data_IF_597414155412
#
_entry.id   IF_597414155412
#
_cell.length_a   1.000
_cell.length_b   1.000
_cell.length_c   1.000
_cell.angle_alpha   90.00
_cell.angle_beta   90.00
_cell.angle_gamma   90.00
#
_symmetry.space_group_name_H-M   'P 1'
#
loop_
_entity.id
_entity.type
_entity.pdbx_description
1 polymer ?
#
# COMPACT_ATOMS: atom_id res chain seq x y z
N UNK A 1 7.21 36.65 66.00
CA UNK A 1 8.32 36.64 65.78
C UNK A 1 8.82 35.17 65.49
N UNK A 2 8.73 34.82 63.83
CA UNK A 2 8.44 33.46 63.42
C UNK A 2 9.85 32.23 63.57
N UNK A 3 9.54 31.32 63.43
CA UNK A 3 10.33 30.60 62.49
C UNK A 3 9.00 28.88 61.72
N UNK A 4 9.67 28.99 60.73
CA UNK A 4 8.98 27.62 60.07
C UNK A 4 9.99 26.81 60.23
N UNK A 5 8.48 25.65 60.47
CA UNK A 5 9.13 24.19 60.34
C UNK A 5 9.54 23.69 58.87
N UNK A 6 10.71 23.04 58.56
CA UNK A 6 11.06 22.38 57.45
C UNK A 6 10.21 21.32 57.14
N UNK A 7 9.60 21.20 56.71
CA UNK A 7 9.24 19.60 55.64
C UNK A 7 10.08 19.20 54.96
N UNK A 8 10.66 18.42 55.46
CA UNK A 8 12.23 17.49 54.27
C UNK A 8 11.48 16.82 53.56
N UNK A 9 11.39 17.25 52.18
CA UNK A 9 10.76 16.30 51.23
C UNK A 9 11.61 15.09 51.14
N UNK A 10 10.83 14.04 51.18
CA UNK A 10 11.61 12.30 50.76
C UNK A 10 11.23 12.48 49.59
N UNK A 11 11.78 12.63 48.48
CA UNK A 11 11.29 11.56 47.04
C UNK A 11 10.88 10.74 46.67
N UNK A 12 9.34 10.44 46.62
CA UNK A 12 9.09 8.82 46.53
C UNK A 12 7.91 8.32 47.29
N UNK A 13 6.75 9.08 47.58
CA UNK A 13 5.47 8.19 47.86
C UNK A 13 4.18 9.63 47.47
N UNK A 14 4.16 9.11 45.94
CA UNK A 14 2.73 8.10 46.01
C UNK A 14 1.36 8.71 46.12
N UNK A 15 0.76 8.59 45.15
CA UNK A 15 -0.70 8.61 45.02
C UNK A 15 -1.67 7.91 43.45
N UNK A 16 -1.72 6.91 43.73
CA UNK A 16 -3.06 6.07 42.50
C UNK A 16 -4.28 6.67 43.12
N UNK A 17 -5.20 6.06 42.08
CA UNK A 17 -5.26 5.72 40.18
C UNK A 17 -6.15 7.07 40.32
N UNK A 18 -6.58 6.95 38.50
CA UNK A 18 -7.79 6.71 37.63
C UNK A 18 -8.04 7.06 36.27
N UNK A 19 -8.25 6.47 35.68
CA UNK A 19 -9.27 7.04 34.61
C UNK A 19 -7.48 6.81 33.13
N UNK A 20 -8.29 5.36 32.36
CA UNK A 20 -8.23 4.91 31.20
C UNK A 20 -7.78 5.32 29.94
N UNK A 21 -7.97 4.41 29.01
CA UNK A 21 -7.10 3.61 27.92
C UNK A 21 -5.74 3.67 27.42
N UNK A 22 -5.42 2.59 27.94
CA UNK A 22 -4.36 1.72 27.37
C UNK A 22 -4.49 1.53 26.01
N UNK A 23 -3.98 2.20 25.12
CA UNK A 23 -3.79 2.28 23.19
C UNK A 23 -2.79 2.14 23.72
N UNK A 24 -1.83 0.77 23.39
CA UNK A 24 -0.68 0.76 23.33
C UNK A 24 0.30 2.44 22.61
N UNK A 25 1.10 2.92 23.16
CA UNK A 25 2.27 3.79 22.14
C UNK A 25 2.81 2.99 21.52
N UNK A 26 2.39 3.40 20.42
CA UNK A 26 3.20 3.71 19.06
C UNK A 26 4.72 4.12 19.70
N UNK A 27 5.15 3.49 19.76
CA UNK A 27 6.72 3.44 19.82
C UNK A 27 7.29 3.52 18.60
N UNK A 28 7.87 4.57 17.66
CA UNK A 28 8.12 4.64 16.41
C UNK A 28 8.96 6.12 16.20
N UNK A 29 10.27 6.61 16.17
CA UNK A 29 10.97 7.29 15.62
C UNK A 29 10.29 8.49 15.73
N UNK A 30 11.30 9.27 16.40
CA UNK A 30 11.48 11.01 16.37
C UNK A 30 11.88 11.50 14.95
N UNK A 31 11.19 11.51 13.90
CA UNK A 31 11.09 12.46 12.64
C UNK A 31 11.92 13.79 12.99
N UNK A 32 13.24 13.97 13.02
CA UNK A 32 13.33 15.50 13.25
C UNK A 32 13.34 15.93 11.57
N UNK A 33 12.84 16.92 11.89
CA UNK A 33 12.34 17.89 10.84
C UNK A 33 13.23 18.80 9.63
N UNK A 34 12.18 17.83 9.10
CA UNK A 34 11.93 18.32 7.24
C UNK A 34 10.82 18.14 6.53
N UNK A 35 10.30 18.85 6.09
CA UNK A 35 9.03 18.39 5.76
C UNK A 35 9.02 17.13 4.32
N UNK A 36 8.10 16.13 4.65
CA UNK A 36 8.09 15.13 3.82
C UNK A 36 8.34 15.48 2.36
N UNK A 37 9.09 14.92 1.71
CA UNK A 37 9.14 15.35 0.07
C UNK A 37 8.21 14.76 -0.07
N UNK A 38 7.44 15.51 -1.43
CA UNK A 38 6.30 15.55 -2.36
C UNK A 38 5.89 14.22 -2.89
N UNK A 39 6.95 13.91 -2.91
CA UNK A 39 7.27 12.17 -4.09
C UNK A 39 7.00 11.16 -2.60
N UNK A 40 7.41 11.20 -1.50
CA UNK A 40 7.23 10.29 -0.38
C UNK A 40 5.55 10.05 0.20
N UNK A 41 5.59 11.51 0.25
CA UNK A 41 3.51 11.82 0.51
C UNK A 41 2.92 11.18 -0.51
N UNK A 42 3.05 11.52 -1.87
CA UNK A 42 2.43 10.91 -3.13
C UNK A 42 2.11 9.70 -2.79
N UNK A 43 3.01 9.00 -2.51
CA UNK A 43 3.80 7.36 -2.38
C UNK A 43 2.79 6.69 -1.41
N UNK A 44 2.96 7.56 -0.20
CA UNK A 44 2.07 7.54 1.06
C UNK A 44 0.27 7.20 0.63
N UNK A 45 0.35 8.03 -0.38
CA UNK A 45 -1.06 8.28 -0.59
C UNK A 45 -2.18 7.19 -1.49
N UNK A 46 -0.86 6.95 -2.15
CA UNK A 46 -1.12 6.10 -3.09
C UNK A 46 -1.19 4.56 -2.51
N UNK A 47 -0.36 4.15 -1.95
CA UNK A 47 0.04 3.16 -0.80
C UNK A 47 -1.43 3.03 -0.03
N UNK A 48 -1.80 3.77 0.55
CA UNK A 48 -2.93 3.75 1.78
C UNK A 48 -4.41 3.23 0.59
N UNK A 49 -4.52 3.60 -0.67
CA UNK A 49 -5.80 3.02 -1.46
C UNK A 49 -5.78 1.68 -2.29
N UNK A 50 -4.05 1.09 -1.93
CA UNK A 50 -4.40 -0.64 -2.67
C UNK A 50 -4.96 -1.20 -1.76
N UNK A 51 -6.17 -2.46 -2.44
CA UNK A 51 -6.05 -3.45 -2.09
C UNK A 51 -5.64 -4.93 -1.84
N UNK A 52 -6.33 -5.36 -0.66
CA UNK A 52 -5.26 -6.90 -0.26
C UNK A 52 -4.50 -7.64 -1.57
N UNK A 53 -5.24 -7.38 -2.33
CA UNK A 53 -4.65 -8.19 -3.76
C UNK A 53 -3.01 -7.59 -4.02
N UNK A 54 -3.52 -6.16 -4.53
CA UNK A 54 -2.29 -5.27 -4.66
C UNK A 54 -1.12 -5.22 -3.97
N UNK A 55 -1.77 -5.58 -2.62
CA UNK A 55 -0.64 -5.23 -1.06
C UNK A 55 0.63 -6.45 -1.02
N UNK A 56 -0.50 -7.40 -1.78
CA UNK A 56 0.10 -8.63 -1.74
C UNK A 56 1.02 -9.39 -2.71
N UNK A 57 0.80 -8.16 -4.10
CA UNK A 57 2.15 -8.30 -4.84
C UNK A 57 2.87 -7.56 -4.94
N UNK A 58 2.74 -6.22 -3.85
CA UNK A 58 3.71 -5.73 -3.90
C UNK A 58 4.83 -6.44 -2.97
N UNK A 59 3.95 -6.78 -1.88
CA UNK A 59 4.97 -7.64 -0.97
C UNK A 59 5.83 -8.45 -1.33
N UNK A 60 5.46 -9.54 -2.82
CA UNK A 60 6.17 -10.46 -3.85
C UNK A 60 7.51 -9.75 -4.11
N UNK A 61 7.18 -8.79 -4.91
CA UNK A 61 7.66 -7.66 -5.92
C UNK A 61 8.91 -7.94 -4.60
N UNK A 62 8.99 -6.87 -2.99
CA UNK A 62 9.88 -6.90 -2.00
C UNK A 62 10.81 -8.01 -1.98
N UNK A 63 9.79 -8.87 -1.84
CA UNK A 63 10.76 -10.28 -1.10
C UNK A 63 11.27 -10.81 -2.43
N UNK A 64 11.35 -10.62 -3.67
CA UNK A 64 12.06 -10.76 -4.95
C UNK A 64 12.82 -10.42 -5.14
N UNK A 65 12.99 -8.79 -5.09
CA UNK A 65 14.09 -7.46 -5.04
C UNK A 65 14.16 -7.45 -6.19
N UNK A 66 12.72 -7.31 -7.23
CA UNK A 66 12.74 -6.79 -8.15
C UNK A 66 13.41 -4.83 -8.64
N UNK A 67 14.08 -4.77 -9.60
CA UNK A 67 14.53 -3.72 -9.55
C UNK A 67 14.10 -3.26 -11.34
N UNK A 68 14.33 -1.98 -11.77
CA UNK A 68 14.05 -1.13 -13.10
C UNK A 68 15.35 -1.27 -13.61
N UNK A 69 15.24 -0.26 -14.58
CA UNK A 69 16.55 -0.39 -15.79
C UNK A 69 17.91 0.22 -14.77
N UNK A 70 17.26 0.97 -13.73
CA UNK A 70 17.98 2.05 -12.78
C UNK A 70 18.23 1.06 -11.31
N UNK A 71 18.29 -0.30 -11.42
CA UNK A 71 18.35 -0.51 -9.99
C UNK A 71 17.60 0.19 -9.22
N UNK A 72 16.08 0.69 -9.44
CA UNK A 72 15.24 1.18 -7.97
C UNK A 72 14.64 0.09 -8.18
N UNK A 73 14.20 -0.38 -6.94
CA UNK A 73 13.07 -1.49 -6.53
C UNK A 73 11.87 -0.61 -6.97
N UNK A 74 10.80 -1.40 -7.77
CA UNK A 74 9.62 -1.26 -8.12
C UNK A 74 8.90 -0.61 -7.61
N UNK A 75 8.70 -1.33 -5.75
CA UNK A 75 8.22 -0.72 -5.01
C UNK A 75 8.03 0.43 -4.51
N UNK A 76 9.12 1.33 -4.74
CA UNK A 76 9.22 2.88 -4.82
C UNK A 76 8.90 3.71 -5.87
N UNK A 77 8.64 2.99 -6.89
CA UNK A 77 8.16 3.80 -8.12
C UNK A 77 6.81 4.15 -8.23
N UNK A 78 6.02 5.37 -8.37
CA UNK A 78 4.73 5.50 -8.35
C UNK A 78 3.70 5.01 -9.35
N UNK A 79 4.40 5.26 -10.60
CA UNK A 79 4.03 4.44 -11.77
C UNK A 79 3.29 2.93 -11.61
N UNK A 80 4.57 2.16 -11.28
CA UNK A 80 4.05 0.58 -10.75
C UNK A 80 2.95 0.58 -9.69
N UNK A 81 2.85 1.54 -8.32
CA UNK A 81 2.45 1.14 -7.92
C UNK A 81 0.89 1.60 -8.31
N UNK A 82 0.38 2.00 -9.32
CA UNK A 82 -0.45 2.90 -10.06
C UNK A 82 -1.28 1.70 -10.89
N UNK A 83 -0.07 0.99 -11.45
CA UNK A 83 -0.41 -0.16 -12.38
C UNK A 83 -0.89 -1.05 -11.43
N UNK A 84 -0.23 -1.50 -10.64
CA UNK A 84 -0.77 -2.92 -9.73
C UNK A 84 -2.31 -2.22 -9.09
N UNK A 85 -2.61 -1.05 -8.73
CA UNK A 85 -3.68 -0.27 -8.13
C UNK A 85 -4.91 -0.73 -9.41
N UNK A 86 -4.38 -0.10 -10.57
CA UNK A 86 -5.26 -0.71 -11.75
C UNK A 86 -5.65 -1.68 -12.32
N UNK A 87 -4.44 -2.87 -11.88
CA UNK A 87 -4.59 -4.15 -12.06
C UNK A 87 -5.27 -4.65 -11.30
N UNK A 88 -5.41 -4.94 -10.39
CA UNK A 88 -6.67 -5.54 -9.26
C UNK A 88 -7.66 -4.84 -8.46
N UNK A 89 -7.35 -3.39 -8.97
CA UNK A 89 -9.29 -2.97 -8.90
C UNK A 89 -10.41 -3.78 -9.84
N UNK A 90 -11.19 -3.85 -9.14
CA UNK A 90 -11.94 -4.37 -9.88
C UNK A 90 -12.70 -3.94 -10.92
N UNK A 91 -12.13 -3.79 -11.95
CA UNK A 91 -12.89 -3.57 -13.06
C UNK A 91 -14.15 -4.49 -13.84
N UNK A 92 -15.11 -3.69 -13.73
CA UNK A 92 -16.19 -4.45 -14.62
C UNK A 92 -15.48 -5.29 -15.77
N UNK A 93 -16.13 -6.65 -15.90
CA UNK A 93 -15.32 -7.35 -17.65
C UNK A 93 -16.12 -6.62 -18.38
N UNK A 94 -15.72 -5.97 -19.20
CA UNK A 94 -15.64 -5.49 -20.69
C UNK A 94 -16.56 -6.59 -21.17
N UNK A 95 -17.71 -6.97 -21.73
CA UNK A 95 -18.48 -7.46 -22.67
C UNK A 95 -17.31 -7.45 -23.29
N UNK A 96 -16.73 -9.19 -23.68
CA UNK A 96 -16.11 -9.45 -25.06
C UNK A 96 -17.03 -9.12 -26.33
N UNK A 97 -16.59 -8.06 -26.96
CA UNK A 97 -16.71 -8.04 -28.37
C UNK A 97 -17.31 -8.96 -28.97
N UNK A 98 -18.46 -8.84 -29.88
CA UNK A 98 -18.88 -9.89 -30.72
C UNK A 98 -18.43 -9.52 -31.92
N UNK A 99 -18.03 -11.11 -32.68
CA UNK A 99 -17.40 -11.25 -34.08
C UNK A 99 -18.55 -11.57 -34.41
N UNK A 100 -19.02 -11.07 -36.12
CA UNK A 100 -20.31 -11.49 -36.86
C UNK A 100 -19.94 -12.74 -37.63
N UNK A 101 -20.23 -14.53 -37.54
CA UNK A 101 -20.13 -15.36 -38.14
C UNK A 101 -20.38 -14.52 -40.32
N UNK A 102 -19.96 -15.75 -40.97
CA UNK A 102 -20.59 -15.83 -42.36
C UNK A 102 -22.17 -15.76 -42.87
N UNK A 103 -23.07 -16.03 -41.39
CA UNK A 103 -24.58 -16.49 -41.39
C UNK A 103 -24.86 -15.61 -40.72
N UNK A 104 -24.26 -14.33 -40.40
CA UNK A 104 -24.73 -12.82 -40.07
C UNK A 104 -25.35 -13.05 -38.61
N UNK A 105 -24.72 -14.46 -37.27
CA UNK A 105 -24.58 -14.84 -36.37
C UNK A 105 -23.58 -14.12 -35.45
N UNK A 106 -23.79 -13.07 -34.20
CA UNK A 106 -23.32 -12.52 -33.39
C UNK A 106 -22.51 -13.55 -32.73
N UNK A 107 -20.96 -14.07 -32.38
CA UNK A 107 -20.56 -14.68 -31.47
C UNK A 107 -19.58 -14.04 -30.56
N UNK A 108 -19.51 -14.48 -29.33
CA UNK A 108 -18.35 -13.92 -28.43
C UNK A 108 -16.81 -14.13 -28.80
N UNK A 109 -16.30 -12.89 -28.81
CA UNK A 109 -14.87 -12.76 -29.04
C UNK A 109 -14.07 -13.29 -27.89
N UNK A 110 -14.02 -14.69 -28.01
CA UNK A 110 -13.29 -15.54 -27.19
C UNK A 110 -12.06 -16.19 -27.07
N UNK A 111 -10.82 -16.10 -27.65
CA UNK A 111 -9.32 -16.09 -27.38
C UNK A 111 -9.18 -15.89 -25.70
N UNK A 112 -9.38 -16.63 -24.83
CA UNK A 112 -8.43 -16.35 -23.70
C UNK A 112 -6.72 -16.30 -23.92
N UNK A 113 -6.28 -15.13 -22.96
CA UNK A 113 -5.02 -14.88 -23.53
C UNK A 113 -4.64 -16.64 -23.25
N UNK A 114 -3.34 -16.33 -24.32
CA UNK A 114 -2.16 -18.00 -23.91
C UNK A 114 -0.92 -17.47 -24.09
N UNK A 115 -0.12 -18.45 -22.94
CA UNK A 115 0.92 -17.96 -22.77
C UNK A 115 2.03 -19.10 -24.18
N UNK A 116 2.71 -18.24 -25.25
CA UNK A 116 2.73 -19.33 -26.55
C UNK A 116 4.77 -18.65 -26.08
N UNK A 117 5.89 -19.49 -26.74
CA UNK A 117 6.93 -19.46 -26.55
C UNK A 117 7.38 -17.93 -27.45
N UNK A 118 6.50 -17.70 -27.83
CA UNK A 118 7.08 -15.78 -28.04
C UNK A 118 6.44 -14.98 -27.46
N UNK A 119 5.83 -15.22 -25.98
CA UNK A 119 4.62 -14.51 -24.95
C UNK A 119 3.19 -14.77 -25.03
N UNK A 120 2.68 -13.38 -24.11
CA UNK A 120 1.21 -13.54 -24.19
C UNK A 120 0.84 -13.56 -25.68
N UNK A 121 -0.30 -14.20 -26.39
CA UNK A 121 -1.23 -14.65 -27.40
C UNK A 121 -2.30 -14.41 -27.16
N UNK A 122 -3.69 -13.90 -27.57
CA UNK A 122 -4.59 -13.53 -27.58
C UNK A 122 -5.51 -14.19 -28.93
N UNK A 123 -5.58 -15.30 -28.41
CA UNK A 123 -6.83 -16.12 -29.92
C UNK A 123 -7.18 -15.37 -30.72
N UNK A 124 -7.56 -15.39 -31.88
CA UNK A 124 -9.11 -14.68 -32.70
C UNK A 124 -10.03 -15.28 -32.55
#
# INVERSE_FOLDING_TARGET
>A
MARPKKTVEVPGQETKPTADVDTGALVGEQITGTAPDPAIIARNTLLATINEQGTAIIARFEELGFTDLADQQLTENTEFLELVKKATTAAPAAPHGHVTNEEGKAQPVAGKPVLTERGWHIPG
#
